data_IF_063136215850
#
_entry.id   IF_063136215850
#
_cell.length_a   1.000
_cell.length_b   1.000
_cell.length_c   1.000
_cell.angle_alpha   90.00
_cell.angle_beta   90.00
_cell.angle_gamma   90.00
#
_symmetry.space_group_name_H-M   'P 1'
#
loop_
_entity.id
_entity.type
_entity.pdbx_description
1 polymer ?
#
# COMPACT_ATOMS: atom_id res chain seq x y z
N UNK A 1 -6.54 -13.88 14.61
CA UNK A 1 -8.31 -14.01 15.42
C UNK A 1 -7.58 -14.07 16.59
N UNK A 2 -8.27 -14.10 17.56
CA UNK A 2 -8.01 -13.83 19.33
C UNK A 2 -8.27 -15.13 19.70
N UNK A 3 -7.55 -15.66 20.75
CA UNK A 3 -8.64 -16.59 21.94
C UNK A 3 -7.79 -16.28 23.16
N UNK A 4 -9.38 -16.20 23.61
CA UNK A 4 -8.74 -15.94 24.79
C UNK A 4 -10.30 -16.75 26.33
N UNK A 5 -9.56 -16.88 27.18
CA UNK A 5 -10.47 -17.03 28.45
C UNK A 5 -11.59 -16.51 29.25
N UNK A 6 -12.98 -16.85 28.53
CA UNK A 6 -14.25 -16.19 28.95
C UNK A 6 -14.31 -15.82 29.88
N UNK A 7 -13.52 -16.63 30.86
CA UNK A 7 -13.81 -16.45 32.77
C UNK A 7 -12.92 -16.73 33.70
N UNK A 8 -12.24 -15.62 34.40
CA UNK A 8 -10.81 -15.61 35.05
C UNK A 8 -11.44 -15.82 36.64
N UNK A 9 -11.62 -16.50 37.52
CA UNK A 9 -12.19 -16.10 38.45
C UNK A 9 -11.19 -15.33 39.68
N UNK A 10 -11.82 -14.99 40.30
CA UNK A 10 -11.50 -13.74 41.39
C UNK A 10 -9.61 -14.11 41.73
N UNK A 11 -8.97 -13.04 41.60
CA UNK A 11 -7.51 -13.55 42.08
C UNK A 11 -7.07 -14.67 41.13
N UNK A 12 -7.37 -15.53 39.61
CA UNK A 12 -6.93 -16.11 38.80
C UNK A 12 -6.44 -15.40 38.29
N UNK A 13 -5.72 -16.34 36.99
CA UNK A 13 -4.36 -15.24 35.92
C UNK A 13 -6.05 -16.35 34.70
N UNK A 14 -5.81 -15.18 33.62
CA UNK A 14 -6.37 -15.97 32.07
C UNK A 14 -5.55 -15.46 31.06
N UNK A 15 -5.29 -16.52 30.08
CA UNK A 15 -4.79 -16.19 29.01
C UNK A 15 -5.18 -15.54 27.70
N UNK A 16 -4.40 -14.53 26.97
CA UNK A 16 -5.45 -14.30 25.65
C UNK A 16 -4.23 -14.08 24.55
N UNK A 17 -4.35 -15.35 23.32
CA UNK A 17 -3.68 -15.23 22.09
C UNK A 17 -3.68 -14.83 21.29
N UNK A 18 -3.01 -14.00 20.76
CA UNK A 18 -3.34 -12.63 19.54
C UNK A 18 -2.04 -13.62 18.47
N UNK A 19 -2.82 -13.72 17.26
CA UNK A 19 -2.32 -14.44 16.01
C UNK A 19 -2.03 -13.37 14.97
N UNK A 20 -1.34 -12.65 14.47
CA UNK A 20 -0.65 -11.71 13.43
C UNK A 20 -0.34 -12.79 12.04
N UNK A 21 -1.63 -12.39 11.16
CA UNK A 21 -1.16 -12.82 9.82
C UNK A 21 -0.17 -11.90 9.45
N UNK A 22 0.81 -12.05 9.01
CA UNK A 22 1.74 -11.50 7.83
C UNK A 22 1.71 -11.22 7.19
N UNK A 23 0.56 -11.93 5.98
CA UNK A 23 0.89 -12.24 4.32
C UNK A 23 -0.13 -10.86 4.14
N UNK A 24 1.10 -10.22 3.04
CA UNK A 24 0.83 -8.75 2.86
C UNK A 24 1.28 -7.55 3.12
N UNK A 25 1.78 -7.73 4.67
CA UNK A 25 2.89 -6.80 5.31
C UNK A 25 4.01 -6.75 5.12
N UNK A 26 4.78 -5.76 5.09
CA UNK A 26 6.42 -5.59 5.10
C UNK A 26 6.74 -4.35 6.06
N UNK A 27 8.30 -4.83 6.52
CA UNK A 27 8.39 -3.50 7.34
C UNK A 27 7.74 -3.76 8.76
N UNK A 28 8.04 -2.36 8.98
CA UNK A 28 7.02 -1.55 10.29
C UNK A 28 5.75 -1.98 10.54
N UNK A 29 5.41 -3.06 11.02
CA UNK A 29 3.69 -3.24 11.79
C UNK A 29 3.49 -2.85 13.37
N UNK A 30 2.30 -2.43 13.50
CA UNK A 30 2.03 -1.94 14.97
C UNK A 30 0.02 -2.24 14.44
N UNK A 31 -0.23 -3.41 15.92
CA UNK A 31 -1.56 -3.94 15.94
C UNK A 31 -1.38 -3.49 17.25
N UNK A 32 -3.12 -3.81 17.28
CA UNK A 32 -3.52 -3.33 18.41
C UNK A 32 -5.21 -3.90 18.76
N UNK A 33 -5.01 -4.63 19.93
CA UNK A 33 -6.66 -5.87 20.32
C UNK A 33 -6.89 -4.83 21.54
N UNK A 34 -8.21 -4.54 21.72
CA UNK A 34 -9.05 -4.22 22.55
C UNK A 34 -9.38 -5.59 23.57
N UNK A 35 -9.26 -5.73 24.97
CA UNK A 35 -10.14 -6.74 25.61
C UNK A 35 -11.24 -6.17 26.30
N UNK A 36 -12.27 -6.45 26.25
CA UNK A 36 -13.76 -5.81 27.27
C UNK A 36 -13.69 -6.97 28.11
N UNK A 37 -13.86 -6.24 29.84
CA UNK A 37 -14.06 -7.07 30.62
C UNK A 37 -14.78 -6.39 31.59
N UNK A 38 -15.59 -7.13 32.55
CA UNK A 38 -16.49 -6.93 33.39
C UNK A 38 -15.95 -5.83 34.88
N UNK A 39 -14.63 -6.01 35.06
CA UNK A 39 -13.66 -5.52 35.68
C UNK A 39 -14.20 -4.23 35.78
N UNK A 40 -14.88 -3.35 36.98
CA UNK A 40 -15.46 -2.12 36.84
C UNK A 40 -13.96 -0.86 37.01
N UNK A 41 -12.72 -1.89 37.55
CA UNK A 41 -11.51 -0.64 37.15
C UNK A 41 -10.90 -0.84 35.88
N UNK A 42 -10.74 -1.60 35.92
CA UNK A 42 -10.74 -2.08 33.79
C UNK A 42 -11.29 -2.20 32.74
N UNK A 43 -12.33 -1.92 32.87
CA UNK A 43 -13.40 -2.09 31.67
C UNK A 43 -12.95 -2.18 30.31
N UNK A 44 -11.50 -1.67 30.50
CA UNK A 44 -11.22 -1.57 28.41
C UNK A 44 -9.52 -1.69 28.78
N UNK A 45 -9.35 -3.03 28.10
CA UNK A 45 -7.82 -2.70 28.06
C UNK A 45 -7.31 -3.02 26.34
N UNK A 46 -5.92 -2.20 26.35
CA UNK A 46 -5.61 -2.01 24.90
C UNK A 46 -4.21 -2.67 25.18
N UNK A 47 -4.18 -3.64 24.40
CA UNK A 47 -2.78 -4.75 24.12
C UNK A 47 -1.87 -3.85 22.79
N UNK A 48 -1.27 -3.35 22.72
CA UNK A 48 -0.33 -2.93 21.13
C UNK A 48 0.96 -3.64 20.87
N UNK A 49 0.87 -4.31 19.80
CA UNK A 49 1.89 -5.28 19.29
C UNK A 49 2.83 -4.42 17.83
N UNK A 50 3.95 -4.22 18.66
CA UNK A 50 4.83 -4.01 17.52
C UNK A 50 6.05 -5.07 16.92
N UNK A 51 6.47 -4.97 15.70
CA UNK A 51 7.51 -5.66 15.32
C UNK A 51 8.07 -5.10 13.53
N UNK A 52 8.60 -5.85 13.01
CA UNK A 52 9.17 -6.00 11.58
C UNK A 52 9.18 -6.90 10.92
N UNK A 53 8.45 -7.04 9.96
CA UNK A 53 8.14 -8.13 8.77
C UNK A 53 9.18 -8.19 7.97
N UNK A 54 10.06 -8.98 7.84
CA UNK A 54 10.88 -9.39 7.15
C UNK A 54 11.08 -9.82 5.95
N UNK A 55 11.16 -9.53 4.46
CA UNK A 55 10.42 -9.62 3.13
C UNK A 55 11.51 -10.11 2.33
N UNK A 56 11.70 -10.69 1.68
CA UNK A 56 12.97 -10.84 0.84
C UNK A 56 12.96 -10.19 -0.42
N UNK A 57 11.81 -9.41 -0.68
CA UNK A 57 11.49 -7.84 -1.60
C UNK A 57 10.45 -6.82 -1.29
N UNK A 58 10.97 -5.67 -0.76
CA UNK A 58 10.20 -4.89 -0.40
C UNK A 58 10.27 -4.05 -1.51
N UNK A 59 8.89 -3.63 -1.18
CA UNK A 59 8.26 -2.33 -2.36
C UNK A 59 7.56 -1.42 -1.84
N UNK A 60 8.30 -0.38 -2.54
CA UNK A 60 8.07 1.10 -1.87
C UNK A 60 7.34 2.52 -2.35
N UNK A 61 6.26 2.84 -2.39
CA UNK A 61 5.29 2.45 -1.19
C UNK A 61 4.80 0.88 -1.82
N UNK A 62 4.07 0.47 -1.44
CA UNK A 62 3.31 -0.66 -1.97
C UNK A 62 2.17 -0.82 -2.92
N UNK A 63 2.02 0.35 -2.65
CA UNK A 63 0.88 0.69 -3.83
C UNK A 63 1.30 2.51 -5.05
N UNK A 64 0.81 2.36 -5.81
CA UNK A 64 0.85 3.46 -6.52
C UNK A 64 -1.21 4.01 -6.63
N UNK A 65 -0.82 5.21 -5.70
CA UNK A 65 -1.44 6.22 -5.75
C UNK A 65 -1.33 7.01 -7.00
N UNK A 66 -2.64 8.06 -7.76
CA UNK A 66 -2.45 9.01 -8.82
C UNK A 66 -3.43 9.50 -7.92
N UNK A 67 -3.66 10.93 -7.99
CA UNK A 67 -4.51 12.02 -7.31
C UNK A 67 -4.32 13.06 -8.57
N UNK A 68 -4.85 13.79 -9.09
CA UNK A 68 -5.16 15.15 -10.21
C UNK A 68 -6.29 15.34 -10.66
N UNK A 69 -6.07 16.69 -11.05
CA UNK A 69 -7.54 17.88 -12.18
C UNK A 69 -7.30 17.15 -13.68
N UNK A 70 -8.22 17.03 -14.17
CA UNK A 70 -8.12 16.96 -15.42
C UNK A 70 -6.77 18.16 -16.58
N UNK A 71 -6.48 17.62 -17.47
CA UNK A 71 -5.26 17.89 -17.97
C UNK A 71 -3.91 18.04 -17.15
N UNK A 72 -3.64 17.39 -16.50
CA UNK A 72 -2.30 17.07 -15.04
C UNK A 72 -1.17 15.73 -15.75
N UNK A 73 -0.40 15.85 -16.34
CA UNK A 73 0.12 14.34 -16.09
C UNK A 73 0.66 14.16 -14.70
N UNK A 74 -0.02 13.16 -14.39
CA UNK A 74 0.70 12.36 -13.05
C UNK A 74 1.55 11.27 -13.19
N UNK A 75 2.47 11.50 -12.46
CA UNK A 75 3.66 10.71 -12.15
C UNK A 75 4.03 9.73 -10.76
N UNK A 76 4.12 8.81 -10.96
CA UNK A 76 4.38 7.84 -9.33
C UNK A 76 5.27 7.34 -9.89
N UNK A 77 6.73 7.25 -8.74
CA UNK A 77 8.06 5.79 -8.55
C UNK A 77 7.67 5.61 -7.42
N UNK A 78 7.57 3.97 -7.44
CA UNK A 78 7.63 3.14 -6.66
C UNK A 78 9.72 2.16 -6.69
N UNK A 79 9.81 2.04 -5.65
CA UNK A 79 11.05 1.35 -5.51
C UNK A 79 10.87 -0.05 -5.23
N UNK A 80 11.80 -0.75 -6.07
CA UNK A 80 11.43 -2.45 -5.67
C UNK A 80 13.17 -2.58 -5.11
N UNK A 81 13.22 -3.20 -3.80
CA UNK A 81 14.70 -3.83 -3.28
C UNK A 81 14.28 -5.00 -2.91
N UNK A 82 15.81 -5.24 -3.42
CA UNK A 82 16.35 -7.15 -2.21
C UNK A 82 16.33 -6.95 -1.45
N UNK A 83 16.35 -7.62 -0.33
CA UNK A 83 16.70 -7.91 1.05
C UNK A 83 17.46 -9.05 1.57
N UNK A 84 17.77 -10.10 0.24
CA UNK A 84 18.61 -10.87 0.19
C UNK A 84 20.02 -10.75 -0.52
N UNK A 85 21.03 -11.59 0.06
CA UNK A 85 22.36 -11.85 -0.47
C UNK A 85 22.51 -12.33 -1.81
N UNK A 86 21.29 -12.61 -2.97
CA UNK A 86 21.35 -12.95 -4.06
C UNK A 86 20.90 -11.87 -4.86
N UNK A 87 20.74 -11.61 -6.50
CA UNK A 87 20.87 -10.69 -7.11
C UNK A 87 19.23 -11.10 -7.92
N UNK A 88 18.42 -9.92 -7.19
CA UNK A 88 17.13 -9.82 -8.16
C UNK A 88 17.16 -9.64 -9.09
N UNK A 89 16.17 -10.43 -9.87
CA UNK A 89 15.68 -10.15 -11.39
C UNK A 89 14.55 -9.79 -11.23
N UNK A 90 13.77 -8.78 -12.61
CA UNK A 90 12.63 -8.64 -12.52
C UNK A 90 12.23 -8.87 -13.37
N UNK A 91 11.18 -9.02 -14.07
CA UNK A 91 10.20 -9.17 -15.47
C UNK A 91 9.22 -9.11 -15.47
N UNK A 92 8.51 -7.94 -16.35
CA UNK A 92 7.68 -7.35 -16.89
C UNK A 92 6.71 -8.49 -16.85
N UNK A 93 5.64 -8.69 -16.15
CA UNK A 93 4.58 -9.66 -16.08
C UNK A 93 3.54 -9.50 -16.71
N UNK A 94 1.82 -9.16 -16.30
CA UNK A 94 0.85 -8.73 -16.98
C UNK A 94 0.55 -7.45 -16.47
N UNK A 95 -0.05 -6.41 -17.17
CA UNK A 95 -0.44 -5.43 -16.84
C UNK A 95 -1.58 -5.08 -17.33
N UNK A 96 -2.39 -4.08 -17.04
CA UNK A 96 -4.01 -4.15 -17.49
C UNK A 96 -4.25 -3.26 -17.64
N UNK A 97 -3.53 -1.60 -16.88
CA UNK A 97 -3.75 -0.75 -18.00
C UNK A 97 -2.92 0.03 -19.01
N UNK A 98 -3.04 -0.56 -20.00
CA UNK A 98 -1.79 -0.13 -21.17
C UNK A 98 -2.61 0.86 -21.99
N UNK A 99 -3.91 1.10 -21.89
CA UNK A 99 -4.29 2.40 -22.83
C UNK A 99 -4.57 3.71 -21.53
N UNK A 100 -4.31 3.75 -20.84
CA UNK A 100 -4.32 4.53 -19.93
C UNK A 100 -2.87 5.17 -18.65
N UNK A 101 -2.23 4.02 -18.91
CA UNK A 101 -0.69 4.68 -18.10
C UNK A 101 0.35 4.01 -18.52
N UNK A 102 1.42 4.79 -18.89
CA UNK A 102 2.73 3.92 -19.10
C UNK A 102 3.46 3.62 -18.11
N UNK A 103 4.35 2.89 -17.88
CA UNK A 103 5.42 2.19 -17.03
C UNK A 103 7.05 2.37 -17.34
N UNK A 104 7.92 3.02 -16.42
CA UNK A 104 8.99 2.10 -16.90
C UNK A 104 9.84 1.83 -15.80
N UNK A 105 10.61 0.82 -16.27
CA UNK A 105 11.77 -0.06 -14.98
C UNK A 105 12.47 0.42 -15.31
N UNK A 106 13.45 1.04 -14.28
CA UNK A 106 15.17 1.62 -14.25
C UNK A 106 15.98 1.07 -12.76
N UNK A 107 16.75 0.56 -13.88
CA UNK A 107 17.56 -0.81 -12.24
C UNK A 107 18.45 0.60 -11.82
N UNK A 108 18.72 0.93 -10.49
CA UNK A 108 19.18 1.89 -9.79
C UNK A 108 20.76 0.79 -10.00
N UNK A 109 20.42 0.11 -8.54
CA UNK A 109 21.27 -0.90 -8.20
C UNK A 109 21.29 -2.54 -8.79
N UNK A 110 22.52 -2.35 -9.38
CA UNK A 110 22.21 -3.96 -10.31
C UNK A 110 22.32 -5.51 -9.17
N UNK A 111 21.24 -6.05 -9.73
CA UNK A 111 20.38 -6.91 -8.81
C UNK A 111 19.75 -6.63 -7.52
N UNK A 112 19.74 -5.50 -7.16
CA UNK A 112 19.65 -4.85 -5.75
C UNK A 112 18.39 -3.69 -5.62
N UNK A 113 18.25 -2.90 -6.70
CA UNK A 113 17.19 -1.86 -6.31
C UNK A 113 16.54 -1.35 -7.95
N UNK A 114 15.70 -1.45 -7.86
CA UNK A 114 14.74 -0.82 -9.42
C UNK A 114 13.96 0.06 -8.99
N UNK A 115 13.84 1.18 -9.86
CA UNK A 115 12.98 2.72 -9.74
C UNK A 115 11.74 1.94 -10.99
N UNK A 116 10.28 1.97 -10.39
CA UNK A 116 9.39 1.60 -11.38
C UNK A 116 8.09 3.41 -11.59
N UNK A 117 8.42 3.52 -12.50
CA UNK A 117 7.99 5.24 -12.81
C UNK A 117 6.42 4.99 -13.80
N UNK A 118 5.28 5.31 -13.08
CA UNK A 118 3.98 5.23 -13.69
C UNK A 118 3.56 6.34 -14.41
N UNK A 119 3.47 6.89 -15.26
CA UNK A 119 3.24 7.89 -15.53
C UNK A 119 1.53 8.07 -16.68
N UNK A 120 0.42 9.05 -16.18
CA UNK A 120 -0.56 8.75 -17.06
C UNK A 120 -0.68 9.38 -18.48
N UNK A 121 -0.85 8.55 -19.47
CA UNK A 121 -1.32 8.74 -20.74
C UNK A 121 -2.15 9.84 -21.21
N UNK A 122 -3.67 9.93 -21.04
CA UNK A 122 -4.35 10.69 -20.80
C UNK A 122 -5.25 11.13 -19.38
N UNK A 123 -5.30 12.52 -19.14
CA UNK A 123 -5.61 12.80 -17.72
C UNK A 123 -7.30 13.39 -18.17
N UNK A 124 -8.20 12.61 -18.66
CA UNK A 124 -9.53 13.23 -18.64
C UNK A 124 -10.13 12.71 -17.43
N UNK A 125 -11.29 13.49 -16.70
CA UNK A 125 -12.13 13.16 -15.46
C UNK A 125 -12.40 11.60 -15.50
N UNK A 126 -11.23 10.90 -14.59
CA UNK A 126 -11.79 8.78 -14.66
C UNK A 126 -11.25 8.66 -13.32
N UNK A 127 -12.16 7.61 -12.79
CA UNK A 127 -11.72 6.84 -11.58
C UNK A 127 -11.22 5.51 -12.27
N UNK A 128 -10.23 4.43 -12.10
CA UNK A 128 -9.83 3.46 -12.31
C UNK A 128 -8.80 2.51 -11.66
N UNK A 129 -9.09 1.59 -11.34
CA UNK A 129 -7.73 0.45 -11.05
C UNK A 129 -7.42 -0.45 -11.88
N UNK A 130 -6.18 -0.93 -11.64
CA UNK A 130 -5.51 -2.11 -12.06
C UNK A 130 -4.42 -2.39 -11.45
N UNK A 131 -3.37 -2.95 -11.99
CA UNK A 131 -1.86 -3.72 -11.22
C UNK A 131 -1.49 -3.89 -12.62
N UNK A 132 0.28 -3.86 -12.17
CA UNK A 132 1.60 -4.49 -12.94
C UNK A 132 1.53 -5.71 -11.73
N UNK A 133 2.05 -7.02 -12.79
CA UNK A 133 2.30 -8.03 -12.39
C UNK A 133 3.93 -7.99 -12.48
N UNK A 134 4.88 -8.23 -11.91
CA UNK A 134 6.03 -8.77 -11.72
C UNK A 134 6.74 -10.20 -11.61
N UNK A 135 7.79 -10.80 -12.52
CA UNK A 135 7.80 -11.73 -12.17
C UNK A 135 9.51 -11.73 -11.26
N UNK A 136 9.75 -12.52 -10.62
CA UNK A 136 10.94 -12.65 -9.86
C UNK A 136 11.77 -13.83 -9.99
N UNK A 137 12.96 -13.96 -10.01
CA UNK A 137 14.12 -15.22 -9.46
C UNK A 137 13.84 -15.68 -8.31
N UNK A 138 13.20 -15.43 -6.90
CA UNK A 138 13.33 -15.70 -6.10
C UNK A 138 11.55 -16.53 -5.56
N UNK A 139 11.97 -18.22 -5.39
CA UNK A 139 11.02 -19.06 -5.09
C UNK A 139 10.09 -18.67 -3.64
N UNK A 140 10.66 -17.94 -2.89
CA UNK A 140 9.76 -17.24 -1.96
C UNK A 140 8.59 -16.35 -2.36
N UNK A 141 9.39 -15.65 -3.17
CA UNK A 141 8.22 -14.75 -3.74
C UNK A 141 8.50 -14.53 -5.27
N UNK A 142 7.83 -15.45 -5.83
CA UNK A 142 8.16 -15.72 -7.53
C UNK A 142 7.26 -14.41 -8.16
N UNK A 143 6.25 -14.02 -7.51
CA UNK A 143 4.92 -12.76 -8.43
C UNK A 143 5.44 -11.88 -7.53
N UNK A 144 5.63 -10.39 -7.49
CA UNK A 144 4.61 -9.06 -6.87
C UNK A 144 4.03 -8.38 -7.56
N UNK A 145 2.72 -8.07 -7.11
CA UNK A 145 1.74 -7.40 -7.51
C UNK A 145 1.51 -5.97 -7.14
N UNK A 146 1.89 -4.96 -8.00
CA UNK A 146 1.88 -3.84 -7.85
C UNK A 146 0.43 -2.80 -8.32
N UNK A 147 -0.48 -2.85 -6.80
CA UNK A 147 -1.64 -2.49 -7.01
C UNK A 147 -1.85 -1.05 -7.66
N UNK A 148 -2.48 -0.20 -8.59
CA UNK A 148 -2.64 1.32 -8.96
C UNK A 148 -3.59 1.69 -8.97
N UNK A 149 -4.04 2.92 -8.23
CA UNK A 149 -5.38 3.23 -7.80
C UNK A 149 -5.35 4.99 -8.38
N UNK A 150 -5.94 4.81 -9.72
CA UNK A 150 -5.77 6.31 -10.11
C UNK A 150 -7.17 7.22 -9.93
N UNK A 151 -7.42 8.52 -9.80
CA UNK A 151 -8.76 9.02 -9.90
C UNK A 151 -8.34 10.87 -10.06
N UNK A 152 -9.17 11.23 -11.13
CA UNK A 152 -8.90 12.16 -11.91
C UNK A 152 -9.98 12.77 -11.70
N UNK A 153 -10.16 14.79 -11.17
CA UNK A 153 -11.48 15.01 -10.99
C UNK A 153 -10.97 16.14 -12.36
N UNK A 154 -12.84 16.61 -12.40
CA UNK A 154 -13.33 17.39 -13.48
C UNK A 154 -12.61 18.58 -12.94
N UNK A 155 -11.88 19.79 -13.98
CA UNK A 155 -11.51 21.00 -12.88
C UNK A 155 -12.70 21.76 -13.14
N UNK A 156 -13.13 22.48 -11.62
CA UNK A 156 -13.60 23.04 -11.37
C UNK A 156 -13.42 24.66 -12.09
N UNK A 157 -14.62 25.29 -12.88
CA UNK A 157 -14.47 26.29 -13.63
C UNK A 157 -14.60 27.06 -12.62
N UNK A 158 -13.82 27.87 -12.83
CA UNK A 158 -13.93 29.73 -11.67
C UNK A 158 -14.99 30.48 -12.28
N UNK A 159 -15.56 30.60 -12.27
CA UNK A 159 -16.90 31.83 -12.82
C UNK A 159 -15.97 32.75 -12.52
N UNK A 160 -15.34 33.55 -13.25
CA UNK A 160 -15.23 34.88 -13.14
C UNK A 160 -16.48 35.65 -13.67
N UNK A 161 -17.39 36.29 -12.85
CA UNK A 161 -18.18 37.47 -12.57
C UNK A 161 -17.09 38.41 -13.47
N UNK A 162 -17.29 38.99 -14.30
CA UNK A 162 -16.72 40.33 -15.00
C UNK A 162 -17.89 41.09 -14.42
N UNK A 163 -17.68 42.11 -13.21
CA UNK A 163 -18.45 43.12 -12.91
C UNK A 163 -18.13 43.88 -14.18
N UNK A 164 -19.61 43.82 -14.87
CA UNK A 164 -19.69 45.35 -15.73
C UNK A 164 -19.98 46.27 -15.06
N UNK A 165 -18.49 47.23 -15.33
CA UNK A 165 -19.06 49.14 -14.52
C UNK A 165 -19.86 49.27 -15.70
N UNK A 166 -21.52 49.45 -15.23
CA UNK A 166 -21.66 50.77 -16.10
C UNK A 166 -21.45 52.01 -15.49
N UNK A 167 -21.41 52.99 -16.06
CA UNK A 167 -21.40 54.45 -15.84
C UNK A 167 -23.01 55.23 -15.86
#
# INVERSE_FOLDING_TARGET
MAHFDKAIPPGGEGKIRLTVRTRGYQGNIHKSARVYSNDPAKSIIRLSLKGFVKVPILVSPPRVRLYGKEGQSLTRIIEVRSELDKPLILTPGHFNLTEKLTYSIEEIEKGKRFQIRFTTTNSSPQSFRGFLKLNTNYPEKPEITIWIKVRIQKKAEVQRKLGSTHQ
#
